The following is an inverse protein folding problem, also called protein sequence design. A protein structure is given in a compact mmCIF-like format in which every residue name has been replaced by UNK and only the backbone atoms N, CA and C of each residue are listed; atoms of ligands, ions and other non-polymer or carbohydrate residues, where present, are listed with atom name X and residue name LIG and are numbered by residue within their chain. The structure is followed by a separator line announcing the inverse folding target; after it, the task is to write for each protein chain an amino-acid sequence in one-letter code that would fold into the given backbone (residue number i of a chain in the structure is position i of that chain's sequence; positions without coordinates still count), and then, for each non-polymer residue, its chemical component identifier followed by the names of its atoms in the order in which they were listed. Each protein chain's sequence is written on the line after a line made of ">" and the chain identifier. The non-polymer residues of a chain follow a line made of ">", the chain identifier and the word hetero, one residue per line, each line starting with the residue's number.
data_IF_108121495879
#
_entry.id   IF_108121495879
#
_cell.length_a   1.000
_cell.length_b   1.000
_cell.length_c   1.000
_cell.angle_alpha   90.00
_cell.angle_beta   90.00
_cell.angle_gamma   90.00
#
_symmetry.space_group_name_H-M   'P 1'
#
loop_
_entity.id
_entity.type
_entity.pdbx_description
1 polymer ?
#
# COMPACT_ATOMS: atom_id res chain seq x y z
N UNK A 1 13.69 48.98 -57.12
CA UNK A 1 13.53 48.17 -56.01
C UNK A 1 12.50 48.37 -55.04
N UNK A 2 11.88 49.98 -54.62
CA UNK A 2 10.58 50.03 -54.23
C UNK A 2 9.37 49.50 -54.22
N UNK A 3 9.32 49.18 -55.80
CA UNK A 3 7.84 48.86 -56.66
C UNK A 3 7.44 47.14 -56.07
N UNK A 4 8.67 46.34 -56.01
CA UNK A 4 8.14 45.15 -55.95
C UNK A 4 7.82 45.13 -54.49
N UNK A 5 8.33 45.79 -53.13
CA UNK A 5 8.32 45.27 -52.35
C UNK A 5 6.97 45.73 -51.89
N UNK A 6 6.14 46.43 -52.47
CA UNK A 6 4.64 46.74 -52.17
C UNK A 6 3.66 45.75 -52.96
N UNK A 7 4.03 44.91 -53.87
CA UNK A 7 3.24 44.03 -54.42
C UNK A 7 2.95 42.97 -53.61
N UNK A 8 4.43 42.60 -53.06
CA UNK A 8 4.45 41.33 -52.24
C UNK A 8 3.64 41.11 -50.82
N UNK A 9 3.31 42.67 -50.31
CA UNK A 9 2.74 42.20 -49.14
C UNK A 9 1.05 42.70 -49.26
N UNK A 10 0.93 42.53 -50.70
CA UNK A 10 -0.45 42.99 -50.93
C UNK A 10 -1.19 41.28 -50.98
N UNK A 11 0.04 40.63 -51.91
CA UNK A 11 -1.17 39.47 -52.18
C UNK A 11 -0.65 38.16 -51.05
N UNK A 12 0.09 38.70 -50.38
CA UNK A 12 0.65 37.15 -49.29
C UNK A 12 -0.02 38.04 -48.17
N UNK A 13 -0.87 38.10 -47.09
CA UNK A 13 -1.43 38.72 -45.88
C UNK A 13 -0.19 37.69 -45.14
N UNK A 14 0.17 38.39 -44.32
CA UNK A 14 1.64 38.02 -43.51
C UNK A 14 0.89 36.91 -42.74
N UNK A 15 1.16 35.57 -42.91
CA UNK A 15 1.45 34.35 -41.81
C UNK A 15 0.98 34.35 -40.71
N UNK A 16 1.40 35.61 -40.16
CA UNK A 16 1.14 36.42 -38.80
C UNK A 16 -0.39 36.52 -38.49
N UNK A 17 -0.98 36.82 -39.68
CA UNK A 17 -2.82 37.31 -39.58
C UNK A 17 -3.21 36.37 -39.52
N UNK A 18 -2.74 35.21 -40.41
CA UNK A 18 -3.57 33.96 -40.25
C UNK A 18 -3.53 33.04 -38.97
N UNK A 19 -2.15 33.28 -38.81
CA UNK A 19 -1.97 32.34 -37.41
C UNK A 19 -2.68 32.75 -35.80
N UNK A 20 -2.86 34.56 -35.93
CA UNK A 20 -3.82 35.03 -35.27
C UNK A 20 -5.08 34.85 -34.94
N UNK A 21 -5.79 34.58 -36.71
CA UNK A 21 -6.81 34.57 -36.47
C UNK A 21 -7.22 32.96 -36.19
N UNK A 22 -6.30 32.12 -36.08
CA UNK A 22 -6.30 30.54 -35.83
C UNK A 22 -6.18 30.22 -34.33
N UNK A 23 -5.46 30.91 -33.63
CA UNK A 23 -5.39 31.03 -32.17
C UNK A 23 -6.58 30.59 -31.66
N UNK A 24 -7.41 31.58 -31.31
CA UNK A 24 -8.38 31.10 -30.90
C UNK A 24 -9.04 29.94 -31.52
N UNK A 25 -9.49 29.66 -32.32
CA UNK A 25 -9.86 28.17 -32.52
C UNK A 25 -9.06 27.22 -32.22
N UNK A 26 -7.71 27.37 -32.77
CA UNK A 26 -6.95 26.38 -31.37
C UNK A 26 -6.95 25.97 -30.00
N UNK A 27 -6.88 27.08 -29.52
CA UNK A 27 -7.22 27.37 -27.72
C UNK A 27 -8.88 26.76 -27.69
N UNK A 28 -9.93 26.66 -28.61
CA UNK A 28 -10.79 26.46 -28.50
C UNK A 28 -10.66 24.90 -28.01
N UNK A 29 -10.14 24.32 -29.88
CA UNK A 29 -10.06 22.83 -29.70
C UNK A 29 -9.85 22.14 -28.73
N UNK A 30 -7.88 23.11 -28.16
CA UNK A 30 -7.39 21.94 -27.38
C UNK A 30 -8.17 22.01 -25.88
N UNK A 31 -9.07 23.51 -25.42
CA UNK A 31 -9.98 23.53 -24.38
C UNK A 31 -11.05 22.20 -24.34
N UNK A 32 -11.84 22.24 -25.61
CA UNK A 32 -12.47 20.61 -25.93
C UNK A 32 -12.29 19.84 -25.90
N UNK A 33 -10.47 19.15 -25.99
CA UNK A 33 -10.03 18.04 -25.87
C UNK A 33 -9.79 17.45 -24.16
N UNK A 34 -9.32 18.72 -23.38
CA UNK A 34 -9.27 18.87 -22.01
C UNK A 34 -10.48 18.23 -21.91
N UNK A 35 -11.49 19.25 -21.85
CA UNK A 35 -12.82 18.66 -21.63
C UNK A 35 -13.27 17.41 -21.90
N UNK A 36 -13.21 16.76 -23.16
CA UNK A 36 -13.44 15.36 -23.39
C UNK A 36 -12.73 14.56 -22.87
N UNK A 37 -11.18 14.54 -23.29
CA UNK A 37 -10.14 13.91 -21.92
C UNK A 37 -10.61 13.67 -20.48
N UNK A 38 -11.37 14.74 -19.76
CA UNK A 38 -11.79 14.84 -18.14
C UNK A 38 -12.98 14.77 -18.06
N UNK A 39 -14.00 14.19 -19.25
CA UNK A 39 -14.67 13.40 -19.45
C UNK A 39 -14.72 11.90 -19.06
N UNK A 40 -14.31 11.93 -19.77
CA UNK A 40 -13.84 9.89 -20.41
C UNK A 40 -12.94 9.76 -18.81
N UNK A 41 -12.02 10.21 -18.80
CA UNK A 41 -11.80 9.66 -16.92
C UNK A 41 -12.68 9.99 -15.92
N UNK A 42 -13.49 11.08 -15.91
CA UNK A 42 -14.30 10.73 -15.31
C UNK A 42 -15.70 9.94 -15.15
N UNK A 43 -15.67 9.48 -16.71
CA UNK A 43 -16.46 8.43 -16.75
C UNK A 43 -16.06 6.86 -16.20
N UNK A 44 -14.69 6.73 -16.88
CA UNK A 44 -14.42 5.58 -16.01
C UNK A 44 -14.17 5.18 -14.48
N UNK A 45 -13.70 6.36 -13.61
CA UNK A 45 -13.60 6.54 -12.48
C UNK A 45 -14.85 6.93 -11.69
N UNK A 46 -16.14 7.16 -11.86
CA UNK A 46 -17.17 7.89 -11.24
C UNK A 46 -17.62 6.56 -10.46
N UNK A 47 -17.74 6.78 -9.11
CA UNK A 47 -18.11 5.75 -8.31
C UNK A 47 -19.91 5.34 -8.49
N UNK A 48 -20.78 6.16 -9.59
CA UNK A 48 -21.87 6.47 -9.79
C UNK A 48 -22.50 6.08 -11.01
N UNK A 49 -22.96 5.22 -11.00
CA UNK A 49 -23.56 5.25 -12.59
C UNK A 49 -24.13 6.42 -12.99
N UNK A 50 -23.44 7.05 -14.27
CA UNK A 50 -23.44 7.88 -15.01
C UNK A 50 -24.99 8.47 -15.78
N UNK A 51 -25.44 8.99 -15.06
CA UNK A 51 -26.48 9.93 -15.31
C UNK A 51 -26.48 11.19 -15.64
N UNK A 52 -28.00 11.53 -16.47
CA UNK A 52 -27.24 13.40 -17.07
C UNK A 52 -26.94 14.49 -15.62
N UNK A 53 -27.51 14.20 -14.37
CA UNK A 53 -27.45 15.17 -13.23
C UNK A 53 -25.71 14.68 -12.53
N UNK A 54 -25.20 13.57 -13.09
CA UNK A 54 -23.83 13.18 -12.43
C UNK A 54 -23.07 13.82 -13.29
N UNK A 55 -23.31 14.65 -14.24
CA UNK A 55 -22.45 15.42 -15.30
C UNK A 55 -21.41 16.46 -14.73
N UNK A 56 -20.13 16.80 -14.74
CA UNK A 56 -19.74 17.84 -14.30
C UNK A 56 -20.07 19.49 -14.83
N UNK A 57 -21.51 19.63 -14.83
CA UNK A 57 -21.35 20.72 -15.71
C UNK A 57 -20.82 22.26 -15.01
N UNK A 58 -20.54 22.32 -13.75
CA UNK A 58 -19.33 23.17 -12.92
C UNK A 58 -18.48 23.20 -13.76
N UNK A 59 -18.25 24.73 -14.19
CA UNK A 59 -16.82 24.81 -14.97
C UNK A 59 -15.97 25.15 -14.01
N UNK A 60 -16.12 25.44 -12.47
CA UNK A 60 -15.29 25.56 -11.43
C UNK A 60 -14.53 23.91 -11.17
N UNK A 61 -15.93 23.30 -11.13
CA UNK A 61 -15.48 21.23 -10.69
C UNK A 61 -14.75 20.69 -11.86
N UNK A 62 -14.58 21.27 -12.85
CA UNK A 62 -13.99 21.20 -14.58
C UNK A 62 -12.43 21.29 -14.35
N UNK A 63 -12.67 22.76 -14.01
CA UNK A 63 -11.41 23.18 -14.02
C UNK A 63 -10.39 22.81 -13.09
N UNK A 64 -11.39 22.48 -11.76
CA UNK A 64 -10.02 22.02 -10.06
C UNK A 64 -9.78 20.31 -10.93
N UNK A 65 -10.25 19.59 -12.19
CA UNK A 65 -10.18 18.06 -12.18
C UNK A 65 -9.28 18.43 -13.49
N UNK A 66 -9.51 19.27 -14.28
CA UNK A 66 -8.48 19.40 -15.24
C UNK A 66 -7.01 19.72 -14.50
N UNK A 67 -6.69 20.74 -13.56
CA UNK A 67 -5.69 21.48 -12.82
C UNK A 67 -4.76 19.66 -11.97
N UNK A 68 -5.81 19.40 -11.65
CA UNK A 68 -5.17 17.93 -10.99
C UNK A 68 -5.01 16.99 -11.53
N UNK A 69 -5.04 16.91 -13.04
CA UNK A 69 -4.90 15.83 -14.28
C UNK A 69 -3.59 16.42 -14.83
N UNK A 70 -3.72 17.91 -15.08
CA UNK A 70 -2.52 19.00 -15.09
C UNK A 70 -1.09 18.69 -14.57
N UNK A 71 -1.64 18.59 -13.71
CA UNK A 71 -0.53 18.86 -12.38
C UNK A 71 0.38 17.65 -12.05
N UNK A 72 -0.46 16.37 -12.20
CA UNK A 72 -0.20 14.91 -12.31
C UNK A 72 0.87 14.32 -13.10
N UNK A 73 0.13 14.79 -14.20
CA UNK A 73 0.56 14.33 -15.65
C UNK A 73 1.99 15.26 -15.90
N UNK A 74 2.39 16.66 -15.75
CA UNK A 74 3.49 16.88 -16.19
C UNK A 74 4.79 16.51 -15.16
N UNK A 75 5.21 16.56 -14.16
CA UNK A 75 5.74 16.17 -13.56
C UNK A 75 5.86 14.55 -13.86
N UNK A 76 5.15 13.91 -13.33
CA UNK A 76 5.76 12.36 -14.06
C UNK A 76 6.17 12.14 -15.63
N UNK A 77 5.73 13.46 -16.21
CA UNK A 77 6.42 12.75 -17.96
C UNK A 77 7.65 13.62 -17.88
N UNK A 78 7.66 14.54 -17.15
CA UNK A 78 9.42 15.22 -17.03
C UNK A 78 10.36 14.00 -16.61
N UNK A 79 10.10 13.56 -15.37
CA UNK A 79 10.78 12.92 -14.56
C UNK A 79 10.74 11.15 -15.37
N UNK A 80 10.14 10.70 -15.98
CA UNK A 80 9.82 9.84 -16.82
C UNK A 80 10.50 9.72 -17.62
N UNK A 81 11.29 10.87 -18.41
CA UNK A 81 11.88 10.88 -19.96
C UNK A 81 13.49 10.34 -19.47
N UNK A 82 14.48 10.75 -18.14
CA UNK A 82 15.53 10.37 -17.97
C UNK A 82 15.44 8.73 -17.75
N UNK A 83 13.98 8.37 -16.47
CA UNK A 83 14.53 7.01 -16.15
C UNK A 83 14.41 6.07 -17.80
N UNK A 84 13.43 6.15 -18.90
CA UNK A 84 13.20 5.83 -19.82
C UNK A 84 14.41 5.69 -20.57
N UNK A 85 15.29 6.73 -20.97
CA UNK A 85 16.61 6.84 -21.23
C UNK A 85 17.89 5.86 -20.50
N UNK A 86 17.41 5.77 -19.40
CA UNK A 86 18.07 5.08 -18.61
C UNK A 86 18.23 3.35 -18.51
N UNK A 87 16.54 2.96 -18.94
CA UNK A 87 16.20 1.85 -19.18
C UNK A 87 17.04 0.96 -20.14
N UNK A 88 17.20 1.68 -21.65
CA UNK A 88 17.94 1.17 -22.10
C UNK A 88 19.30 0.95 -21.87
N UNK A 89 20.09 1.34 -21.12
CA UNK A 89 21.34 1.07 -20.86
C UNK A 89 21.30 0.40 -19.92
N UNK A 90 20.94 -0.03 -19.10
CA UNK A 90 20.93 -0.70 -17.85
C UNK A 90 19.90 -2.26 -18.64
N UNK A 91 19.50 -2.24 -19.54
CA UNK A 91 18.86 -3.82 -20.03
C UNK A 91 20.22 -5.17 -20.18
N UNK A 92 21.04 -4.21 -20.47
CA UNK A 92 22.79 -4.85 -21.05
C UNK A 92 23.21 -5.38 -19.79
N UNK A 93 23.06 -5.22 -18.77
CA UNK A 93 23.91 -5.83 -17.14
C UNK A 93 23.14 -6.43 -16.55
N UNK A 94 22.40 -7.06 -16.54
CA UNK A 94 21.77 -8.15 -15.41
C UNK A 94 21.84 -9.50 -15.75
N UNK A 95 22.84 -10.26 -16.57
CA UNK A 95 22.96 -11.57 -15.90
C UNK A 95 24.63 -11.66 -16.12
N UNK A 96 24.78 -11.34 -14.83
CA UNK A 96 26.30 -12.24 -13.97
C UNK A 96 26.21 -12.37 -12.40
N UNK A 97 25.53 -13.24 -12.06
CA UNK A 97 25.45 -13.83 -10.53
C UNK A 97 27.18 -14.27 -9.71
N UNK A 98 27.68 -13.46 -8.95
CA UNK A 98 28.38 -14.12 -8.13
C UNK A 98 27.69 -15.47 -7.05
N UNK A 99 29.10 -16.56 -7.99
CA UNK A 99 28.48 -17.71 -6.78
C UNK A 99 28.96 -17.50 -5.64
N UNK A 100 28.61 -18.02 -4.59
CA UNK A 100 28.70 -18.63 -3.12
C UNK A 100 28.10 -18.18 -1.93
N UNK A 101 27.24 -16.98 -1.81
CA UNK A 101 26.47 -15.94 -0.60
C UNK A 101 25.29 -15.91 -1.15
N UNK A 102 24.36 -16.39 -0.37
CA UNK A 102 22.98 -16.23 -0.83
C UNK A 102 22.31 -15.02 0.22
N UNK A 103 22.08 -14.42 -0.45
CA UNK A 103 21.55 -12.80 -0.15
C UNK A 103 20.53 -12.51 0.25
N UNK A 104 19.98 -11.07 1.04
CA UNK A 104 18.70 -11.11 1.52
C UNK A 104 17.78 -10.79 0.22
N UNK A 105 16.73 -10.94 0.19
CA UNK A 105 15.55 -11.03 -1.08
C UNK A 105 14.73 -9.42 -0.73
N UNK A 106 14.20 -8.79 -1.95
CA UNK A 106 13.81 -7.72 -1.45
C UNK A 106 12.30 -8.08 -2.41
N UNK A 107 11.40 -8.40 -1.76
CA UNK A 107 10.39 -8.14 -3.12
C UNK A 107 9.36 -6.66 -2.72
N UNK A 108 9.45 -5.77 -4.05
CA UNK A 108 9.10 -4.23 -4.08
C UNK A 108 7.84 -4.79 -4.22
N UNK A 109 6.74 -4.12 -3.99
CA UNK A 109 5.54 -3.78 -4.79
C UNK A 109 4.63 -2.29 -4.50
N UNK A 110 4.68 -1.92 -5.69
CA UNK A 110 4.47 -0.27 -6.43
C UNK A 110 3.49 0.15 -6.05
N UNK A 111 3.68 1.53 -5.84
CA UNK A 111 2.29 2.26 -5.84
C UNK A 111 1.95 3.00 -7.08
N UNK A 112 0.44 3.43 -7.12
CA UNK A 112 0.35 4.27 -8.40
C UNK A 112 -1.58 4.34 -8.04
N UNK A 113 -2.07 4.71 -6.74
CA UNK A 113 -3.51 4.35 -6.42
C UNK A 113 -4.34 3.35 -6.58
N UNK A 114 -3.71 2.38 -6.85
CA UNK A 114 -4.11 0.78 -7.22
C UNK A 114 -4.92 0.86 -8.22
N UNK A 115 -4.35 1.50 -9.29
CA UNK A 115 -5.27 2.08 -10.85
C UNK A 115 -4.11 1.97 -11.47
N UNK A 116 -2.92 2.02 -11.35
CA UNK A 116 -1.69 2.51 -12.12
C UNK A 116 -0.59 1.80 -11.79
N UNK A 117 0.15 1.82 -12.83
CA UNK A 117 1.84 1.72 -11.97
C UNK A 117 2.48 0.32 -13.13
N UNK A 118 3.63 -0.62 -13.40
CA UNK A 118 4.10 -1.33 -13.52
C UNK A 118 5.23 -1.58 -13.22
N UNK A 119 6.20 -2.54 -13.19
CA UNK A 119 7.32 -3.28 -12.80
C UNK A 119 8.57 -2.84 -13.67
N UNK A 120 7.64 -2.22 -14.95
CA UNK A 120 9.23 -1.44 -15.45
C UNK A 120 9.41 -0.39 -15.45
N UNK A 121 8.62 0.52 -14.86
CA UNK A 121 8.97 1.74 -14.19
C UNK A 121 9.89 2.08 -13.01
N UNK A 122 10.15 0.39 -12.35
CA UNK A 122 11.14 0.52 -11.05
C UNK A 122 12.77 -0.53 -11.63
N UNK A 123 12.62 -0.49 -12.48
CA UNK A 123 13.40 -1.34 -13.07
C UNK A 123 14.80 -0.36 -12.46
N UNK A 124 15.00 0.89 -12.57
CA UNK A 124 16.30 1.23 -11.73
C UNK A 124 16.04 1.10 -10.21
N UNK A 125 14.93 0.88 -9.78
CA UNK A 125 15.03 0.57 -8.26
C UNK A 125 15.53 -1.13 -7.87
N UNK A 126 15.25 -1.98 -9.31
CA UNK A 126 15.65 -3.32 -8.85
C UNK A 126 17.18 -3.17 -9.11
N UNK A 127 17.94 -2.13 -10.02
CA UNK A 127 19.63 -2.16 -10.28
C UNK A 127 19.66 -1.53 -8.58
N UNK A 128 19.42 -0.51 -8.41
CA UNK A 128 19.99 -0.24 -7.04
C UNK A 128 20.15 -1.34 -5.58
N UNK A 129 18.66 -1.69 -5.44
CA UNK A 129 18.85 -2.73 -4.42
C UNK A 129 20.14 -4.00 -4.54
N UNK A 130 20.04 -4.37 -6.26
CA UNK A 130 20.99 -5.15 -6.04
C UNK A 130 22.13 -4.67 -6.19
N UNK A 131 22.36 -3.29 -6.51
CA UNK A 131 23.87 -3.01 -6.14
C UNK A 131 24.16 -2.32 -4.64
N UNK A 132 23.20 -2.68 -3.67
CA UNK A 132 23.18 -2.68 -2.22
C UNK A 132 23.56 -4.55 -1.84
N UNK A 133 23.28 -4.86 -2.66
CA UNK A 133 24.00 -6.50 -2.66
C UNK A 133 22.56 -7.43 -2.14
N UNK A 134 21.65 -7.08 -2.86
CA UNK A 134 20.16 -7.86 -2.44
C UNK A 134 19.63 -8.90 -3.82
N UNK A 135 18.88 -9.36 -3.40
CA UNK A 135 18.16 -10.14 -4.94
C UNK A 135 16.72 -9.00 -4.75
N UNK A 136 16.64 -8.63 -5.83
CA UNK A 136 15.02 -8.02 -6.32
C UNK A 136 14.10 -8.44 -6.51
N UNK A 137 13.14 -8.58 -6.69
CA UNK A 137 11.46 -9.38 -6.60
C UNK A 137 10.74 -8.00 -7.19
N UNK A 138 10.36 -7.72 -8.32
CA UNK A 138 9.51 -6.51 -8.42
C UNK A 138 8.40 -7.32 -9.75
N UNK A 139 7.20 -8.01 -9.03
CA UNK A 139 5.99 -8.35 -8.97
C UNK A 139 5.20 -6.81 -9.79
N UNK A 140 4.65 -7.60 -11.11
CA UNK A 140 3.20 -6.75 -11.13
C UNK A 140 1.96 -7.16 -10.77
N UNK A 141 1.03 -6.39 -9.79
CA UNK A 141 -0.69 -6.92 -9.57
C UNK A 141 -1.78 -6.24 -10.37
N UNK A 142 -2.63 -7.03 -9.96
CA UNK A 142 -4.09 -6.55 -10.84
C UNK A 142 -4.37 -5.24 -10.34
N UNK A 143 -4.52 -4.73 -11.33
CA UNK A 143 -5.15 -2.53 -11.02
C UNK A 143 -6.46 -2.61 -11.22
N UNK A 144 -6.97 -1.59 -11.03
CA UNK A 144 -8.69 -0.92 -11.24
C UNK A 144 -8.16 -0.60 -12.12
N UNK A 145 -9.42 -1.18 -13.06
CA UNK A 145 -10.36 -1.62 -12.80
C UNK A 145 -11.14 -3.12 -12.69
N UNK A 146 -9.63 -3.49 -12.89
CA UNK A 146 -9.36 -5.06 -13.63
C UNK A 146 -9.56 -5.81 -12.25
N UNK A 147 -9.41 -5.46 -11.30
CA UNK A 147 -9.32 -6.03 -10.15
C UNK A 147 -9.86 -5.28 -8.91
N UNK A 148 -10.09 -5.82 -7.64
CA UNK A 148 -10.01 -4.66 -6.38
C UNK A 148 -9.10 -4.97 -5.59
N UNK A 149 -8.98 -4.27 -4.35
CA UNK A 149 -8.08 -4.94 -3.26
C UNK A 149 -8.00 -6.51 -2.71
N UNK A 150 -9.05 -7.24 -3.27
CA UNK A 150 -8.80 -9.16 -2.79
C UNK A 150 -8.02 -9.42 -4.10
N UNK A 151 -8.07 -9.16 -5.06
CA UNK A 151 -7.00 -9.66 -6.24
C UNK A 151 -5.65 -9.35 -6.37
N UNK A 152 -5.52 -7.86 -5.85
CA UNK A 152 -4.71 -6.96 -5.84
C UNK A 152 -3.68 -7.97 -4.58
N UNK A 153 -4.42 -8.40 -3.39
CA UNK A 153 -4.16 -9.23 -2.35
C UNK A 153 -3.44 -10.29 -2.49
N UNK A 154 -4.58 -11.22 -3.67
CA UNK A 154 -3.73 -12.18 -4.16
C UNK A 154 -2.66 -12.40 -4.53
N UNK A 155 -2.28 -11.80 -5.63
CA UNK A 155 -1.24 -11.33 -6.10
C UNK A 155 -0.24 -10.80 -5.39
N UNK A 156 -0.32 -10.21 -4.73
CA UNK A 156 1.51 -10.01 -3.43
C UNK A 156 1.13 -11.41 -2.83
N UNK A 157 0.53 -12.66 -2.04
CA UNK A 157 0.44 -13.56 -1.68
C UNK A 157 1.22 -14.17 -2.68
N UNK A 158 0.86 -14.16 -3.80
CA UNK A 158 1.44 -15.09 -4.88
C UNK A 158 2.66 -14.89 -5.09
N UNK A 159 3.00 -13.63 -5.57
CA UNK A 159 4.40 -13.20 -5.32
C UNK A 159 5.03 -13.27 -4.38
N UNK A 160 4.98 -13.71 -2.73
CA UNK A 160 5.20 -13.93 -1.68
C UNK A 160 5.76 -15.09 -1.57
N UNK A 161 5.09 -16.44 -2.36
CA UNK A 161 4.86 -17.97 -2.18
C UNK A 161 5.69 -18.24 -2.99
N UNK A 162 6.25 -17.29 -4.25
CA UNK A 162 7.09 -18.25 -5.53
C UNK A 162 8.32 -17.27 -4.91
N UNK A 163 8.53 -16.02 -4.71
CA UNK A 163 9.76 -15.83 -4.13
C UNK A 163 10.31 -17.08 -2.82
N UNK A 164 9.53 -17.71 -2.11
CA UNK A 164 10.14 -17.97 -0.87
C UNK A 164 10.29 -19.62 -1.59
N UNK A 165 9.62 -20.29 -2.97
CA UNK A 165 10.06 -21.17 -3.42
C UNK A 165 11.12 -20.90 -4.13
N UNK A 166 11.47 -19.54 -5.05
CA UNK A 166 12.33 -20.02 -6.06
C UNK A 166 13.09 -19.09 -6.09
N UNK A 167 13.86 -18.33 -5.15
CA UNK A 167 14.43 -17.11 -4.62
C UNK A 167 15.95 -17.40 -4.61
N UNK A 168 16.48 -19.19 -4.16
CA UNK A 168 17.32 -19.32 -4.15
C UNK A 168 17.86 -19.82 -5.40
N UNK A 169 17.22 -19.82 -6.87
CA UNK A 169 17.64 -20.21 -8.17
C UNK A 169 18.67 -18.97 -8.29
N UNK A 170 17.99 -17.82 -7.38
CA UNK A 170 18.56 -16.59 -8.01
C UNK A 170 19.75 -15.71 -7.17
N UNK A 171 20.07 -16.64 -5.94
CA UNK A 171 21.28 -16.59 -5.33
C UNK A 171 20.63 -15.40 -4.08
N UNK A 172 19.18 -15.88 -3.50
CA UNK A 172 18.38 -15.28 -2.51
C UNK A 172 18.03 -15.85 -1.48
N UNK A 173 18.40 -15.86 -0.03
CA UNK A 173 18.33 -16.57 1.17
C UNK A 173 16.76 -16.50 1.21
N UNK A 174 16.18 -17.66 1.01
CA UNK A 174 14.39 -17.84 1.57
C UNK A 174 14.50 -17.54 3.15
N UNK A 175 15.46 -17.40 4.01
CA UNK A 175 15.33 -17.24 5.06
C UNK A 175 15.01 -15.87 5.73
N UNK A 176 15.24 -14.66 4.33
CA UNK A 176 15.69 -13.77 4.88
C UNK A 176 14.89 -12.84 3.56
N UNK A 177 13.40 -12.77 3.62
CA UNK A 177 12.65 -11.87 2.60
C UNK A 177 12.22 -11.44 3.29
N UNK A 178 12.31 -10.13 3.07
CA UNK A 178 11.66 -8.45 3.02
C UNK A 178 10.51 -8.09 2.02
N UNK A 179 9.50 -7.38 2.66
CA UNK A 179 8.44 -7.12 1.99
C UNK A 179 8.40 -5.40 1.89
N UNK A 180 8.71 -5.08 0.60
CA UNK A 180 8.96 -3.56 0.36
C UNK A 180 7.65 -2.51 0.00
N UNK A 181 6.75 -2.10 -0.13
CA UNK A 181 5.73 -1.39 -0.49
C UNK A 181 6.04 0.38 -0.55
N UNK A 182 5.56 0.87 -1.83
CA UNK A 182 5.11 2.51 -1.77
C UNK A 182 3.73 2.54 -2.25
N UNK A 183 3.25 3.77 -1.19
CA UNK A 183 1.76 4.24 -1.17
C UNK A 183 1.28 3.02 -1.39
N UNK A 184 -0.06 2.98 -2.51
CA UNK A 184 -1.03 2.05 -2.69
C UNK A 184 -0.38 0.72 -2.40
N UNK A 185 1.10 0.40 -2.90
CA UNK A 185 2.16 -0.58 -1.94
C UNK A 185 1.96 -1.07 -0.85
N UNK A 186 2.55 -0.26 -0.31
CA UNK A 186 2.85 -0.06 1.43
C UNK A 186 1.36 -0.52 1.79
N UNK A 187 0.44 0.15 1.22
CA UNK A 187 -1.09 -0.61 1.53
C UNK A 187 -0.87 -2.16 1.70
N UNK A 188 -1.15 -2.46 0.26
CA UNK A 188 -0.99 -3.89 0.19
C UNK A 188 -0.78 -4.97 0.76
N UNK A 189 0.90 -4.10 1.03
CA UNK A 189 1.87 -5.28 2.11
C UNK A 189 1.26 -5.50 3.47
N UNK A 190 1.51 -3.86 3.54
CA UNK A 190 0.51 -4.47 5.32
C UNK A 190 -0.65 -5.06 5.71
N UNK A 191 -1.49 -4.98 4.46
CA UNK A 191 -3.34 -5.37 4.64
C UNK A 191 -2.73 -6.84 4.54
N UNK A 192 -2.05 -7.17 3.34
CA UNK A 192 -2.36 -8.82 2.82
C UNK A 192 -1.42 -9.53 4.34
N UNK A 193 -0.33 -8.98 4.82
CA UNK A 193 0.61 -9.39 5.83
C UNK A 193 -0.41 -9.37 6.93
N UNK A 194 -1.22 -8.64 7.36
CA UNK A 194 -2.17 -8.00 8.87
C UNK A 194 -3.13 -9.11 8.46
N UNK A 195 -3.86 -9.77 7.19
CA UNK A 195 -4.99 -10.13 6.87
C UNK A 195 -4.64 -11.86 7.48
N UNK A 196 -3.35 -12.58 6.77
CA UNK A 196 -3.11 -13.33 6.88
C UNK A 196 -2.73 -14.03 8.29
N UNK A 197 -2.40 -13.27 9.29
CA UNK A 197 -1.58 -13.00 10.47
C UNK A 197 -3.40 -13.54 11.34
N UNK A 198 -4.20 -12.65 10.82
CA UNK A 198 -5.82 -12.73 11.66
C UNK A 198 -6.22 -13.63 10.83
N UNK A 199 -6.02 -14.70 9.92
CA UNK A 199 -6.43 -15.94 9.57
C UNK A 199 -5.71 -16.94 10.70
N UNK A 200 -4.75 -16.87 10.62
CA UNK A 200 -3.74 -17.62 11.04
C UNK A 200 -4.23 -17.58 12.37
N UNK A 201 -4.25 -16.78 13.49
CA UNK A 201 -4.48 -16.08 14.60
C UNK A 201 -5.85 -17.04 14.96
N UNK A 202 -7.23 -16.47 14.45
CA UNK A 202 -8.04 -17.22 14.59
C UNK A 202 -8.30 -18.80 14.32
N UNK A 203 -7.60 -19.19 13.15
CA UNK A 203 -7.66 -20.64 13.09
C UNK A 203 -6.47 -21.66 14.22
N UNK A 204 -5.68 -21.22 14.98
CA UNK A 204 -5.22 -21.76 15.96
C UNK A 204 -6.09 -21.58 17.01
N UNK A 205 -6.81 -21.01 17.71
CA UNK A 205 -8.00 -21.24 19.03
C UNK A 205 -9.23 -21.08 18.64
N UNK A 206 -9.45 -21.63 17.56
CA UNK A 206 -11.07 -21.90 16.91
C UNK A 206 -12.08 -21.33 17.51
N UNK A 207 -12.47 -21.70 18.57
CA UNK A 207 -13.57 -21.60 19.39
C UNK A 207 -13.71 -20.76 20.39
N UNK A 208 -12.70 -19.83 21.23
CA UNK A 208 -12.33 -18.87 21.70
C UNK A 208 -12.12 -17.61 21.15
N UNK A 209 -11.28 -17.75 20.09
CA UNK A 209 -10.96 -16.26 18.97
C UNK A 209 -12.14 -15.97 18.32
N UNK A 210 -13.24 -17.19 17.67
CA UNK A 210 -14.31 -16.94 17.09
C UNK A 210 -15.29 -16.25 17.76
N UNK A 211 -15.46 -16.27 19.01
CA UNK A 211 -16.50 -15.16 19.65
C UNK A 211 -16.11 -13.89 20.01
N UNK A 212 -14.50 -13.60 19.83
CA UNK A 212 -13.93 -12.55 20.51
C UNK A 212 -13.64 -11.44 19.13
N UNK A 213 -13.71 -12.22 18.06
CA UNK A 213 -14.22 -11.98 16.30
C UNK A 213 -15.11 -11.63 16.15
N UNK A 214 -16.45 -11.90 16.73
CA UNK A 214 -17.85 -11.21 16.45
C UNK A 214 -18.18 -10.10 17.14
N UNK A 215 -17.97 -10.23 17.94
CA UNK A 215 -18.05 -8.67 18.78
C UNK A 215 -17.60 -7.47 17.61
N UNK A 216 -16.34 -7.44 17.15
CA UNK A 216 -15.75 -6.25 16.10
C UNK A 216 -16.47 -6.61 14.79
N UNK A 217 -17.60 -5.93 14.19
CA UNK A 217 -18.02 -6.22 12.74
C UNK A 217 -16.72 -5.93 11.36
N UNK A 218 -15.50 -5.71 11.74
CA UNK A 218 -14.53 -5.37 10.44
C UNK A 218 -13.75 -6.54 10.59
N UNK A 219 -13.56 -7.27 12.16
CA UNK A 219 -12.81 -9.09 12.31
C UNK A 219 -14.46 -10.01 11.61
N UNK A 220 -15.22 -9.84 12.06
CA UNK A 220 -16.42 -10.74 11.58
C UNK A 220 -16.46 -10.63 10.22
N UNK A 221 -16.72 -9.65 9.48
CA UNK A 221 -16.57 -9.17 8.13
C UNK A 221 -15.21 -10.19 6.99
N UNK A 222 -14.06 -9.96 7.78
CA UNK A 222 -12.93 -10.46 7.47
C UNK A 222 -13.25 -12.07 7.21
N UNK A 223 -13.44 -12.41 8.66
CA UNK A 223 -13.67 -14.14 8.32
C UNK A 223 -15.11 -14.47 7.59
N UNK A 224 -15.89 -13.53 7.42
CA UNK A 224 -17.28 -13.77 7.03
C UNK A 224 -16.47 -14.18 5.48
N UNK A 225 -15.70 -13.11 4.83
CA UNK A 225 -15.00 -12.94 3.80
C UNK A 225 -14.04 -14.21 3.19
N UNK A 226 -13.71 -14.65 4.15
CA UNK A 226 -12.73 -16.17 4.44
C UNK A 226 -13.65 -17.55 4.38
N UNK A 227 -15.14 -17.16 5.11
CA UNK A 227 -15.40 -18.84 5.14
C UNK A 227 -16.25 -18.80 3.29
N UNK A 228 -16.85 -17.58 2.73
CA UNK A 228 -17.56 -17.63 1.58
C UNK A 228 -16.27 -17.90 0.06
N UNK A 229 -15.44 -17.65 0.85
CA UNK A 229 -14.27 -18.59 -0.31
C UNK A 229 -14.09 -20.06 -0.05
N UNK A 230 -14.38 -20.66 0.65
CA UNK A 230 -14.36 -22.19 1.09
C UNK A 230 -15.77 -22.77 0.53
N UNK A 231 -16.75 -22.22 0.65
CA UNK A 231 -17.96 -22.92 -0.48
C UNK A 231 -17.73 -22.91 -1.79
N UNK A 232 -16.63 -22.86 -2.12
CA UNK A 232 -16.17 -23.69 -3.51
C UNK A 232 -16.27 -25.31 -3.63
N UNK A 233 -16.37 -25.93 -4.68
CA UNK A 233 -16.64 -27.56 -4.54
C UNK A 233 -15.54 -27.98 -3.81
N UNK A 234 -15.75 -29.15 -3.29
CA UNK A 234 -15.07 -29.98 -2.77
C UNK A 234 -13.46 -30.08 -3.49
N UNK A 235 -13.46 -30.41 -4.53
CA UNK A 235 -11.93 -30.68 -5.04
C UNK A 235 -10.91 -29.40 -5.30
N UNK A 236 -11.92 -28.29 -6.00
CA UNK A 236 -11.13 -27.09 -5.84
C UNK A 236 -10.55 -26.70 -3.95
N UNK A 237 -11.06 -26.53 -3.16
CA UNK A 237 -11.46 -26.51 -1.49
C UNK A 237 -9.96 -27.07 -0.96
N UNK A 238 -9.68 -28.69 -1.61
CA UNK A 238 -8.54 -29.04 -1.12
C UNK A 238 -7.39 -28.45 -1.62
N UNK A 239 -7.64 -27.79 -2.99
CA UNK A 239 -6.40 -27.17 -3.18
C UNK A 239 -6.02 -25.71 -3.13
N UNK A 240 -7.05 -25.37 -2.06
CA UNK A 240 -7.40 -23.81 -1.86
C UNK A 240 -7.74 -23.63 -0.34
N UNK A 241 -7.16 -24.98 0.36
CA UNK A 241 -6.53 -24.08 2.03
C UNK A 241 -5.55 -23.85 2.09
N UNK A 242 -5.98 -22.06 2.08
CA UNK A 242 -4.86 -21.46 1.59
C UNK A 242 -3.71 -21.79 2.93
N UNK A 243 -2.63 -22.37 2.99
CA UNK A 243 -1.49 -22.46 3.49
C UNK A 243 -0.94 -20.96 4.01
N UNK A 244 -0.77 -20.64 5.24
CA UNK A 244 -0.36 -19.98 5.72
C UNK A 244 1.01 -19.09 4.86
N UNK A 245 1.07 -18.23 4.85
CA UNK A 245 2.05 -17.25 4.24
C UNK A 245 3.62 -17.58 4.52
N UNK A 246 4.48 -17.89 3.90
CA UNK A 246 6.05 -17.81 4.96
C UNK A 246 6.02 -16.35 6.07
N UNK A 247 6.79 -16.61 7.31
CA UNK A 247 6.90 -15.33 7.98
C UNK A 247 8.32 -14.67 7.08
N UNK A 248 7.65 -13.66 6.98
CA UNK A 248 8.89 -13.03 6.36
C UNK A 248 9.99 -12.12 7.76
N UNK A 249 10.68 -11.64 7.04
CA UNK A 249 11.76 -11.29 7.87
C UNK A 249 11.12 -9.62 8.70
N UNK A 250 10.52 -9.07 7.21
CA UNK A 250 10.73 -7.50 7.87
C UNK A 250 9.48 -7.02 6.65
N UNK A 251 8.86 -6.22 6.83
CA UNK A 251 8.25 -4.98 6.28
C UNK A 251 9.01 -3.50 6.24
N UNK A 252 8.57 -3.07 5.26
CA UNK A 252 9.32 -1.92 4.77
C UNK A 252 8.29 -1.22 4.05
N UNK A 253 7.76 0.08 4.90
CA UNK A 253 6.85 0.40 4.20
C UNK A 253 6.70 1.81 3.72
N UNK A 254 7.24 2.33 2.40
CA UNK A 254 7.07 3.70 2.66
C UNK A 254 6.10 4.43 1.85
N UNK A 255 5.58 5.73 2.62
CA UNK A 255 4.21 6.89 2.19
C UNK A 255 2.85 5.70 2.27
N UNK A 256 2.90 5.21 3.09
CA UNK A 256 1.70 3.98 2.69
C UNK A 256 0.28 5.06 3.34
N UNK A 257 -1.06 4.43 3.04
CA UNK A 257 -1.94 4.34 3.50
C UNK A 257 -2.55 2.97 4.22
N UNK A 258 -2.53 3.63 5.52
CA UNK A 258 -2.75 2.63 6.57
C UNK A 258 -4.28 2.48 6.96
N UNK A 259 -5.25 3.91 6.93
CA UNK A 259 -6.46 3.97 7.50
C UNK A 259 -7.48 4.50 6.18
N UNK A 260 -8.27 3.53 5.12
CA UNK A 260 -8.85 4.04 4.02
C UNK A 260 -10.06 5.46 4.45
N UNK A 261 -10.36 5.13 5.81
CA UNK A 261 -12.06 5.86 5.98
C UNK A 261 -10.82 7.92 5.88
N UNK A 262 -9.41 7.79 7.29
CA UNK A 262 -9.05 8.44 7.06
C UNK A 262 -8.50 8.90 5.65
N UNK A 263 -8.23 8.52 4.84
CA UNK A 263 -7.19 9.03 3.67
C UNK A 263 -8.40 9.36 2.98
N UNK A 264 -10.06 8.91 2.87
CA UNK A 264 -11.05 9.60 1.66
C UNK A 264 -10.99 10.87 2.55
N UNK A 265 -11.43 11.15 3.73
CA UNK A 265 -11.40 12.39 4.50
C UNK A 265 -10.33 13.68 3.65
N UNK A 266 -8.67 13.00 3.43
CA UNK A 266 -8.00 13.36 3.02
C UNK A 266 -8.09 13.88 1.75
N UNK A 267 -8.48 12.96 0.64
CA UNK A 267 -8.80 12.89 -0.24
C UNK A 267 -9.84 14.30 -0.78
N UNK A 268 -10.74 13.97 0.33
CA UNK A 268 -12.04 15.03 -0.17
C UNK A 268 -11.58 16.55 0.48
N UNK A 269 -10.90 16.82 1.32
CA UNK A 269 -9.85 18.20 1.65
C UNK A 269 -9.21 18.22 0.24
N UNK A 270 -8.54 17.79 -0.28
CA UNK A 270 -8.23 17.77 -1.45
C UNK A 270 -9.02 17.65 -2.70
N UNK A 271 -10.39 17.32 -2.53
CA UNK A 271 -11.05 17.40 -3.98
C UNK A 271 -10.75 16.26 -4.80
N UNK A 272 -10.35 15.77 -4.74
CA UNK A 272 -9.38 14.32 -5.44
C UNK A 272 -10.70 13.13 -5.46
N UNK A 273 -11.75 12.80 -4.36
CA UNK A 273 -11.88 11.69 -3.86
C UNK A 273 -12.58 11.08 -5.43
N UNK A 274 -13.24 11.98 -5.95
CA UNK A 274 -14.18 11.85 -7.15
C UNK A 274 -13.11 10.83 -8.45
N UNK A 275 -12.09 11.27 -8.30
CA UNK A 275 -11.28 10.78 -9.37
C UNK A 275 -10.33 9.60 -8.96
N UNK A 276 -9.72 9.57 -7.30
CA UNK A 276 -9.65 8.59 -6.68
C UNK A 276 -10.33 7.11 -7.33
N UNK A 277 -9.56 6.02 -7.16
CA UNK A 277 -10.09 4.63 -8.04
C UNK A 277 -10.20 4.09 -6.32
N UNK A 278 -9.58 4.50 -5.08
CA UNK A 278 -9.63 3.84 -3.60
C UNK A 278 -11.06 4.07 -3.16
N UNK A 279 -11.74 4.33 -3.48
CA UNK A 279 -13.26 4.23 -2.70
C UNK A 279 -13.90 2.86 -3.25
N UNK A 280 -13.59 2.51 -4.55
CA UNK A 280 -14.45 1.41 -5.34
C UNK A 280 -13.63 0.65 -5.05
N UNK A 281 -11.99 0.61 -5.32
CA UNK A 281 -11.23 -0.08 -5.03
C UNK A 281 -11.44 -1.50 -3.55
N UNK A 282 -11.59 -0.18 -2.87
CA UNK A 282 -11.97 -0.79 -1.13
C UNK A 282 -13.72 -0.75 -0.64
N UNK A 283 -14.68 -1.35 -1.56
CA UNK A 283 -15.49 -1.83 -1.76
C UNK A 283 -17.24 -0.45 -1.31
N UNK A 284 -16.81 0.40 -1.22
CA UNK A 284 -17.49 1.87 -1.17
C UNK A 284 -18.19 1.72 0.01
N UNK A 285 -17.92 1.00 1.32
CA UNK A 285 -19.10 1.01 2.41
C UNK A 285 -18.10 1.23 3.74
N UNK A 286 -17.86 1.78 4.86
CA UNK A 286 -17.38 2.10 5.97
C UNK A 286 -17.04 0.86 6.97
N UNK A 287 -17.81 -0.12 6.44
CA UNK A 287 -17.41 -1.83 6.68
C UNK A 287 -16.00 -2.30 6.11
N UNK A 288 -16.17 -2.20 4.66
CA UNK A 288 -15.05 -2.82 3.29
C UNK A 288 -13.74 -1.74 3.89
N UNK A 289 -14.23 -0.18 4.41
CA UNK A 289 -12.99 0.25 4.34
C UNK A 289 -12.02 -0.07 5.44
N UNK A 290 -13.10 -0.14 6.67
CA UNK A 290 -12.06 -0.97 7.53
C UNK A 290 -11.40 -2.07 7.97
N UNK A 291 -12.03 -3.32 6.85
CA UNK A 291 -11.48 -4.56 6.35
C UNK A 291 -10.45 -4.25 5.45
N UNK A 292 -10.26 -3.12 4.97
CA UNK A 292 -9.16 -3.10 4.02
C UNK A 292 -8.12 -1.49 4.79
N UNK A 293 -8.00 -1.42 6.22
CA UNK A 293 -7.48 -0.83 6.55
C UNK A 293 -6.37 -1.07 7.89
N UNK A 294 -5.38 -1.57 7.56
CA UNK A 294 -4.25 -1.96 8.45
C UNK A 294 -4.49 -1.94 9.53
N UNK A 295 -4.30 -0.48 10.11
CA UNK A 295 -4.16 0.36 11.36
C UNK A 295 -5.14 0.22 12.18
N UNK A 296 -6.94 -0.10 11.67
CA UNK A 296 -7.97 -0.60 12.57
C UNK A 296 -7.75 -1.78 12.68
N UNK A 297 -7.45 -3.08 11.85
CA UNK A 297 -7.62 -4.42 11.77
C UNK A 297 -6.57 -4.81 13.25
N UNK A 298 -5.75 -3.87 13.41
CA UNK A 298 -4.50 -4.12 14.45
C UNK A 298 -5.50 -3.46 15.51
N UNK A 299 -5.85 -2.28 15.37
CA UNK A 299 -6.77 -1.83 16.76
C UNK A 299 -8.04 -2.86 17.40
N UNK A 300 -8.71 -3.05 16.27
CA UNK A 300 -9.49 -4.01 16.74
C UNK A 300 -9.10 -5.36 17.24
N UNK A 301 -8.03 -5.84 16.69
CA UNK A 301 -7.59 -6.98 17.53
C UNK A 301 -6.59 -6.94 19.05
N UNK A 302 -6.45 -5.52 18.61
CA UNK A 302 -5.90 -5.29 20.32
C UNK A 302 -6.93 -4.55 21.09
N UNK A 303 -8.44 -4.63 21.00
CA UNK A 303 -9.45 -3.89 21.75
C UNK A 303 -10.23 -5.64 21.70
N UNK A 304 -10.72 -6.10 21.17
CA UNK A 304 -11.04 -7.55 21.14
C UNK A 304 -9.95 -8.53 22.03
N UNK A 305 -8.72 -8.34 21.96
CA UNK A 305 -7.85 -9.21 23.02
C UNK A 305 -7.99 -8.34 24.88
N UNK A 306 -8.56 -7.30 25.03
CA UNK A 306 -8.27 -6.69 25.82
C UNK A 306 -9.66 -6.25 26.57
N UNK A 307 -11.07 -6.93 26.14
CA UNK A 307 -11.71 -6.99 26.55
C UNK A 307 -12.27 -7.99 28.00
N UNK A 308 -12.70 -7.88 29.13
CA UNK A 308 -13.12 -8.92 30.02
C UNK A 308 -14.41 -9.59 29.36
N UNK A 309 -14.79 -9.69 28.27
CA UNK A 309 -15.65 -10.60 27.55
C UNK A 309 -15.49 -12.34 28.33
N UNK A 310 -16.43 -12.71 28.61
CA UNK A 310 -16.74 -14.13 29.39
C UNK A 310 -16.90 -13.81 30.81
N UNK A 311 -16.93 -13.36 31.57
CA UNK A 311 -17.61 -13.41 32.83
C UNK A 311 -18.95 -14.38 32.60
N UNK A 312 -18.91 -15.48 32.86
CA UNK A 312 -19.94 -16.60 33.43
C UNK A 312 -21.40 -15.90 33.70
N UNK A 313 -21.51 -14.98 33.61
CA UNK A 313 -22.81 -13.90 33.46
C UNK A 313 -24.37 -14.33 32.99
N UNK A 314 -24.00 -15.41 32.15
CA UNK A 314 -24.90 -15.65 30.57
C UNK A 314 -25.16 -16.78 31.42
N UNK A 315 -25.78 -17.82 32.32
CA UNK A 315 -26.21 -18.84 32.78
C UNK A 315 -27.25 -18.56 33.61
N UNK A 316 -28.61 -18.95 33.09
CA UNK A 316 -29.66 -18.61 33.91
C UNK A 316 -29.61 -18.91 36.07
N UNK A 317 -30.17 -17.74 36.54
CA UNK A 317 -29.80 -17.43 37.94
C UNK A 317 -30.81 -18.82 38.75
N UNK A 318 -30.21 -19.81 38.76
CA UNK A 318 -31.11 -21.17 39.70
C UNK A 318 -30.19 -21.57 40.44
N UNK A 319 -28.64 -21.75 40.06
CA UNK A 319 -27.98 -22.23 40.52
C UNK A 319 -26.42 -21.42 41.62
N UNK A 320 -27.12 -20.35 42.50
CA UNK A 320 -25.39 -19.53 42.00
C UNK A 320 -25.45 -18.95 43.57
N UNK A 321 -26.31 -19.72 44.50
CA UNK A 321 -26.23 -19.01 45.76
C UNK A 321 -25.23 -19.48 46.81
N UNK A 322 -24.55 -20.64 46.47
CA UNK A 322 -23.79 -21.32 47.34
C UNK A 322 -22.24 -20.94 47.33
N UNK A 323 -22.17 -20.43 45.77
CA UNK A 323 -20.23 -20.45 45.66
C UNK A 323 -19.72 -19.02 45.33
N UNK A 324 -20.57 -17.83 45.91
CA UNK A 324 -20.15 -16.70 45.40
C UNK A 324 -18.92 -15.78 46.38
N UNK A 325 -18.88 -16.88 47.44
CA UNK A 325 -18.05 -16.27 49.24
C UNK A 325 -16.06 -17.00 48.52
N UNK A 326 -15.80 -17.29 47.42
CA UNK A 326 -14.29 -17.54 47.63
C UNK A 326 -14.04 -17.37 45.87
N UNK A 327 -14.60 -16.65 45.22
CA UNK A 327 -14.16 -16.47 43.49
C UNK A 327 -14.06 -14.95 43.67
N UNK A 328 -13.54 -14.03 44.40
CA UNK A 328 -13.45 -12.71 44.13
C UNK A 328 -12.05 -12.37 43.84
N UNK A 329 -10.90 -13.34 44.60
CA UNK A 329 -9.50 -13.18 44.53
C UNK A 329 -8.43 -13.63 43.26
N UNK A 330 -9.81 -14.27 42.68
CA UNK A 330 -8.88 -15.33 41.57
C UNK A 330 -8.91 -14.94 40.10
N UNK A 331 -10.30 -14.32 39.35
CA UNK A 331 -10.66 -13.96 38.38
C UNK A 331 -9.78 -12.52 37.60
N UNK A 332 -9.62 -11.85 38.42
CA UNK A 332 -8.49 -10.94 38.12
C UNK A 332 -7.11 -11.11 37.26
N UNK A 333 -6.34 -12.02 37.99
CA UNK A 333 -5.18 -12.54 37.52
C UNK A 333 -5.68 -13.64 36.38
N UNK A 334 -6.41 -14.41 36.11
CA UNK A 334 -6.74 -15.21 34.52
C UNK A 334 -6.97 -14.44 33.99
N UNK A 335 -7.70 -13.89 33.83
CA UNK A 335 -8.25 -12.71 33.09
C UNK A 335 -7.18 -11.80 32.72
N UNK A 336 -6.26 -11.52 33.27
CA UNK A 336 -4.78 -10.65 32.79
C UNK A 336 -3.96 -11.64 31.80
N UNK A 337 -3.96 -12.82 32.11
CA UNK A 337 -2.83 -13.86 31.80
C UNK A 337 -3.76 -14.45 30.24
N UNK A 338 -4.71 -14.76 30.23
CA UNK A 338 -5.57 -14.99 29.07
C UNK A 338 -5.24 -13.69 27.78
N UNK A 339 -5.58 -12.53 28.38
CA UNK A 339 -5.66 -11.53 27.36
C UNK A 339 -3.85 -11.76 26.83
N UNK A 340 -2.86 -11.58 27.92
CA UNK A 340 -1.42 -11.47 27.71
C UNK A 340 -1.23 -12.49 26.76
N UNK A 341 -2.08 -13.77 26.88
CA UNK A 341 -1.43 -15.35 25.77
C UNK A 341 -2.14 -15.13 24.41
N UNK A 342 -3.35 -14.17 24.29
CA UNK A 342 -3.95 -13.98 23.12
C UNK A 342 -2.83 -13.04 21.82
N UNK A 343 -2.43 -11.94 22.43
CA UNK A 343 -1.57 -10.39 22.13
C UNK A 343 -0.51 -11.47 21.67
N UNK A 344 0.31 -12.26 22.81
CA UNK A 344 1.32 -12.85 22.23
C UNK A 344 1.50 -14.04 21.22
N UNK A 345 0.75 -14.14 20.99
CA UNK A 345 0.04 -15.36 20.14
C UNK A 345 0.09 -14.65 18.82
N UNK A 346 -0.41 -13.42 18.57
CA UNK A 346 -0.77 -12.58 17.54
C UNK A 346 0.56 -11.76 17.02
N UNK A 347 1.25 -11.63 18.03
CA UNK A 347 2.78 -11.11 17.99
C UNK A 347 3.65 -12.39 17.17
N UNK A 348 3.26 -13.89 17.61
CA UNK A 348 4.18 -14.41 17.04
C UNK A 348 4.28 -14.74 15.53
N UNK A 349 2.94 -14.43 15.20
CA UNK A 349 2.74 -14.02 13.43
C UNK A 349 3.27 -12.92 12.23
N UNK A 350 2.87 -11.91 12.97
CA UNK A 350 3.79 -10.98 12.47
C UNK A 350 5.47 -11.16 12.14
N UNK A 351 5.85 -10.26 10.94
CA UNK A 351 7.09 -10.14 10.80
C UNK A 351 8.16 -9.67 11.67
N UNK A 352 9.41 -10.11 11.78
CA UNK A 352 10.07 -9.94 13.09
C UNK A 352 10.38 -8.28 13.17
N UNK A 353 10.31 -7.73 12.11
CA UNK A 353 10.79 -6.66 11.85
C UNK A 353 9.97 -5.36 11.12
N UNK A 354 9.62 -4.21 11.49
CA UNK A 354 9.25 -3.67 10.68
C UNK A 354 9.63 -1.49 10.51
N UNK A 355 9.91 -1.50 9.18
CA UNK A 355 10.40 -0.23 9.29
C UNK A 355 9.23 0.62 8.18
N UNK A 356 8.88 1.50 8.82
CA UNK A 356 7.71 3.01 8.31
C UNK A 356 8.60 3.97 7.97
N UNK A 357 8.60 4.43 6.40
CA UNK A 357 9.60 5.86 6.07
C UNK A 357 8.35 6.86 5.45
N UNK A 358 7.88 7.87 6.58
CA UNK A 358 7.37 8.88 5.11
C UNK A 358 8.33 10.54 5.25
N UNK A 359 7.39 11.07 4.37
CA UNK A 359 8.01 12.56 4.06
C UNK A 359 7.21 12.95 4.65
N UNK A 360 7.37 13.80 5.75
CA UNK A 360 7.04 15.25 6.19
C UNK A 360 6.25 16.10 5.33
N UNK A 361 6.52 16.60 4.04
CA UNK A 361 5.90 17.39 2.97
C UNK A 361 5.10 16.40 2.04
N UNK A 362 4.84 15.13 2.06
CA UNK A 362 3.90 14.34 1.82
C UNK A 362 2.34 14.67 1.55
N UNK A 363 1.83 15.40 0.22
CA UNK A 363 1.37 15.69 0.31
C UNK A 363 -0.11 14.79 -0.22
N UNK A 364 0.39 13.94 -0.62
CA UNK A 364 -0.54 12.70 -1.18
C UNK A 364 -1.12 11.85 -0.65
N UNK A 365 -0.45 11.62 0.77
CA UNK A 365 -0.39 10.42 2.09
C UNK A 365 -0.19 11.24 3.30
N UNK A 366 -1.15 11.79 4.21
CA UNK A 366 -0.18 12.41 4.82
C UNK A 366 0.51 11.63 5.83
N UNK A 367 1.70 12.29 6.55
CA UNK A 367 2.25 11.26 7.41
C UNK A 367 1.83 10.89 8.51
N UNK A 368 0.96 11.14 9.38
CA UNK A 368 -0.14 10.89 10.00
C UNK A 368 -0.56 9.52 9.60
N UNK A 369 -0.83 8.69 8.78
CA UNK A 369 -1.36 7.81 8.08
C UNK A 369 -0.02 6.59 9.22
N UNK A 370 1.29 6.38 8.72
CA UNK A 370 2.26 6.46 9.38
C UNK A 370 2.18 6.48 10.49
N UNK A 371 2.69 7.48 11.12
CA UNK A 371 2.27 7.42 12.40
C UNK A 371 1.42 6.50 13.36
N UNK A 372 0.06 6.80 12.62
CA UNK A 372 -1.21 5.96 12.92
C UNK A 372 -0.68 4.32 13.13
N UNK A 373 -0.12 4.03 11.88
CA UNK A 373 0.29 2.18 12.00
C UNK A 373 1.35 2.28 12.57
N UNK A 374 2.58 2.93 12.77
CA UNK A 374 3.72 2.53 14.04
C UNK A 374 3.07 2.27 15.32
N UNK A 375 1.96 3.23 15.82
CA UNK A 375 1.27 3.18 17.10
C UNK A 375 0.73 2.06 17.39
N UNK A 376 -0.41 1.62 16.32
CA UNK A 376 -0.85 -0.04 16.30
C UNK A 376 -0.15 -0.95 16.63
N UNK A 377 1.34 -1.44 15.94
CA UNK A 377 2.00 -1.81 15.70
C UNK A 377 2.68 -2.11 17.19
N UNK A 378 3.32 -0.89 17.86
CA UNK A 378 4.00 -0.87 18.40
C UNK A 378 3.13 -1.59 20.01
N UNK A 379 1.82 -1.98 20.49
CA UNK A 379 0.89 -2.17 20.96
C UNK A 379 1.57 -3.93 21.12
N UNK A 380 1.98 -4.46 19.60
CA UNK A 380 2.07 -5.84 19.80
C UNK A 380 3.44 -6.06 19.34
N UNK A 381 4.41 -5.04 18.80
CA UNK A 381 6.05 -5.84 18.42
C UNK A 381 6.68 -4.66 19.82
N UNK A 382 6.52 -4.34 21.04
CA UNK A 382 6.74 -3.22 22.24
C UNK A 382 8.35 -3.90 22.59
N UNK A 383 8.51 -5.65 22.24
CA UNK A 383 10.08 -5.31 22.51
C UNK A 383 10.52 -6.87 21.85
N UNK A 384 11.50 -6.55 20.97
CA UNK A 384 12.56 -5.43 21.49
C UNK A 384 12.15 -4.06 20.97
N UNK A 385 12.83 -2.78 21.95
CA UNK A 385 11.88 -1.53 21.46
C UNK A 385 12.29 -1.01 19.63
N UNK A 386 13.44 -1.93 19.09
CA UNK A 386 13.92 -1.57 17.27
C UNK A 386 12.98 -2.85 16.48
N UNK A 387 11.69 -3.20 17.21
CA UNK A 387 11.17 -4.05 15.95
C UNK A 387 10.35 -3.26 15.55
N UNK A 388 9.89 -2.22 15.77
CA UNK A 388 8.98 -1.35 15.01
C UNK A 388 9.77 0.31 14.52
N UNK A 389 10.30 0.43 13.66
CA UNK A 389 11.06 1.89 13.19
C UNK A 389 10.35 2.84 12.56
N UNK A 390 9.82 4.16 12.80
CA UNK A 390 9.41 5.13 12.11
C UNK A 390 10.45 6.30 11.52
N UNK A 391 10.44 6.41 10.08
CA UNK A 391 11.29 7.49 10.19
C UNK A 391 10.32 8.90 9.63
N UNK A 392 9.99 9.78 9.89
CA UNK A 392 9.37 10.78 9.39
C UNK A 392 10.28 11.86 9.09
N UNK A 393 10.66 12.18 7.52
CA UNK A 393 11.89 12.97 7.39
C UNK A 393 11.70 13.87 6.27
N UNK A 394 11.72 15.41 7.09
CA UNK A 394 11.70 16.82 7.01
C UNK A 394 11.71 17.02 5.28
N UNK A 395 11.45 18.06 4.78
CA UNK A 395 11.03 18.44 3.45
C UNK A 395 11.26 16.79 2.76
N UNK A 396 10.73 16.14 2.60
CA UNK A 396 10.45 14.93 1.83
C UNK A 396 9.13 14.63 1.40
N UNK A 397 8.89 14.26 -0.04
CA UNK A 397 7.63 14.38 -0.64
C UNK A 397 7.42 13.19 -0.96
N UNK A 398 6.55 12.44 -1.13
CA UNK A 398 5.71 11.12 -1.61
C UNK A 398 6.63 10.02 -2.10
N UNK A 399 7.04 10.42 -3.41
CA UNK A 399 7.90 9.45 -4.06
C UNK A 399 9.33 9.58 -3.92
N UNK A 400 9.39 10.54 -3.05
CA UNK A 400 10.99 10.32 -2.30
C UNK A 400 12.02 9.06 -2.06
N UNK A 401 10.74 8.44 -0.82
CA UNK A 401 11.56 7.37 -0.46
C UNK A 401 11.77 6.11 -0.93
N UNK A 402 11.58 6.05 -2.67
CA UNK A 402 12.09 5.55 -3.28
C UNK A 402 12.76 5.81 -4.77
N UNK A 403 12.35 6.97 -5.24
CA UNK A 403 12.83 7.62 -6.05
C UNK A 403 14.14 7.98 -5.75
N UNK A 404 14.56 8.75 -4.76
CA UNK A 404 15.66 9.42 -3.98
C UNK A 404 17.17 7.90 -3.85
N UNK A 405 16.53 7.00 -3.91
CA UNK A 405 17.63 5.76 -3.57
C UNK A 405 17.92 5.28 -5.30
N UNK A 406 16.76 5.56 -6.29
CA UNK A 406 17.01 5.33 -7.95
C UNK A 406 18.66 5.90 -8.27
N UNK A 407 19.52 5.29 -9.17
CA UNK A 407 20.66 5.74 -9.59
C UNK A 407 19.94 7.11 -10.74
N UNK A 408 20.97 8.48 -10.33
CA UNK A 408 20.10 9.53 -10.81
C UNK A 408 21.67 9.81 -11.95
N UNK A 409 21.32 10.27 -13.34
CA UNK A 409 21.97 10.87 -14.54
C UNK A 409 22.97 11.90 -13.71
N UNK A 410 21.88 12.89 -12.95
CA UNK A 410 22.39 14.26 -12.62
C UNK A 410 23.42 14.44 -11.35
N UNK A 411 22.39 14.79 -10.39
CA UNK A 411 22.88 14.72 -8.92
C UNK A 411 21.95 13.67 -8.19
N UNK A 412 22.32 13.21 -7.42
CA UNK A 412 21.91 12.41 -6.44
C UNK A 412 20.98 13.04 -5.35
N UNK A 413 19.64 12.70 -4.97
CA UNK A 413 18.50 13.23 -3.90
C UNK A 413 19.37 13.68 -2.75
N UNK A 414 19.17 14.79 -2.51
CA UNK A 414 20.07 14.52 -0.90
C UNK A 414 19.68 13.88 0.06
N UNK A 415 18.98 13.06 -0.19
CA UNK A 415 17.61 11.79 0.96
C UNK A 415 18.79 10.72 0.71
N UNK A 416 19.03 10.50 -0.63
CA UNK A 416 19.82 9.19 -1.05
C UNK A 416 20.70 8.62 -0.32
N UNK A 417 21.72 9.17 -0.12
CA UNK A 417 22.69 8.83 0.90
C UNK A 417 21.98 7.58 2.38
N UNK A 418 21.19 9.02 3.12
CA UNK A 418 20.59 8.48 4.68
C UNK A 418 19.93 7.60 4.11
N UNK A 419 18.72 7.34 3.08
CA UNK A 419 17.64 6.29 2.93
C UNK A 419 18.86 4.89 2.22
N UNK A 420 19.37 4.90 1.70
CA UNK A 420 20.39 3.77 1.38
C UNK A 420 20.87 3.19 2.83
N UNK A 421 21.49 3.81 3.52
CA UNK A 421 22.16 3.74 4.67
C UNK A 421 20.74 2.98 5.88
N UNK A 422 19.88 3.94 5.74
CA UNK A 422 18.49 3.55 6.49
C UNK A 422 18.09 2.26 5.90
N UNK A 423 17.72 2.04 4.94
CA UNK A 423 17.40 0.22 4.50
C UNK A 423 18.18 -0.86 4.81
N UNK A 424 19.59 -0.40 4.38
CA UNK A 424 20.74 -1.06 5.07
C UNK A 424 20.89 -1.40 6.22
N UNK A 425 20.92 -0.50 7.32
CA UNK A 425 20.61 -0.89 8.98
C UNK A 425 19.56 -1.46 9.13
N UNK A 426 18.51 -1.15 8.74
CA UNK A 426 17.21 -2.30 8.85
C UNK A 426 17.15 -3.43 8.51
N UNK A 427 18.13 -3.67 7.42
CA UNK A 427 17.88 -5.19 6.34
C UNK A 427 19.37 -6.19 7.20
N UNK A 428 19.89 -5.24 7.56
CA UNK A 428 21.51 -6.14 7.75
C UNK A 428 21.97 -6.24 9.25
N UNK A 429 21.16 -5.37 10.23
CA UNK A 429 21.19 -5.99 11.71
C UNK A 429 20.12 -6.87 11.92
N UNK A 430 20.93 -7.60 12.52
CA UNK A 430 20.00 -8.94 13.04
C UNK A 430 18.88 -8.62 14.11
N UNK A 431 17.67 -9.24 14.59
CA UNK A 431 16.84 -9.24 15.14
C UNK A 431 17.54 -9.84 16.12
N UNK A 432 17.13 -9.63 17.21
CA UNK A 432 17.76 -9.87 18.82
C UNK A 432 16.93 -11.17 19.06
N UNK A 433 15.74 -11.98 18.32
CA UNK A 433 15.36 -12.98 18.10
C UNK A 433 16.80 -14.16 17.93
N UNK A 434 17.44 -13.34 17.06
CA UNK A 434 18.37 -14.35 16.17
C UNK A 434 20.22 -14.39 17.63
N UNK A 435 20.37 -14.03 18.32
CA UNK A 435 21.21 -14.06 19.15
C UNK A 435 20.81 -15.03 20.51
N UNK A 436 19.98 -15.15 20.73
CA UNK A 436 19.66 -16.43 21.88
C UNK A 436 19.77 -17.84 21.44
N UNK A 437 20.32 -18.11 20.48
CA UNK A 437 20.46 -19.84 20.15
C UNK A 437 22.18 -20.18 20.34
#
# INVERSE_FOLDING_TARGET
>A
MAKLGVIVSVFFPPVSVFMVSMLPLALLAVAIIFYLLTWIVYAQTAARPLTLSSFPWDPRRILKLNRILFLSTIPTNISLIPVALSLIKYRLWTMRGSQGLMRPVIIFIYGGAWSSGSKQIYTLLGAQLRAMGYVAVIPDYTTFPRGRSKEMEEDVQMAIRWTQEYCETYGGDPSQIYLMGHSAGAHLCSLTIIKDCVQQWVNTARHERQELVKESPVLAGLLQEYVSQVELPPEATKKLERQPLPRLRGLILCSGVYDISEHLEHEMVRGVEEVSAMSRVMGNSLLSFGMNSPAMILQEIARASSSPSLSLSSFPSKLSSHLTAKAKAGDTQQDSLQTSSHLSDFRSLLPEKVLVVHGEDDKTVPASSSVRLHKELQAFLSTPLDAVRLHVISNMMHQAPIVAIMPSFKTPSPFSQHLIQTYRDFIETPSHASAAI
#
